data_IF_421096349006
#
_entry.id   IF_421096349006
#
_cell.length_a   1.000
_cell.length_b   1.000
_cell.length_c   1.000
_cell.angle_alpha   90.00
_cell.angle_beta   90.00
_cell.angle_gamma   90.00
#
_symmetry.space_group_name_H-M   'P 1'
#
loop_
_entity.id
_entity.type
_entity.pdbx_description
1 polymer ?
#
# COMPACT_ATOMS: atom_id res chain seq x y z
N UNK A 1 45.54 -67.57 15.06
CA UNK A 1 46.83 -67.56 14.96
C UNK A 1 46.92 -66.64 16.63
N UNK A 2 48.10 -66.73 17.39
CA UNK A 2 47.92 -66.10 18.53
C UNK A 2 49.12 -64.87 18.30
N UNK A 3 47.89 -63.73 18.26
CA UNK A 3 48.92 -62.01 18.03
C UNK A 3 49.92 -62.16 18.91
N UNK A 4 51.15 -61.81 18.57
CA UNK A 4 52.26 -61.18 19.45
C UNK A 4 52.31 -60.18 19.89
N UNK A 5 52.88 -60.17 21.48
CA UNK A 5 52.86 -59.46 22.18
C UNK A 5 52.68 -57.52 22.05
N UNK A 6 53.93 -57.11 21.13
CA UNK A 6 54.10 -56.42 20.48
C UNK A 6 53.18 -55.85 19.78
N UNK A 7 52.08 -56.74 18.79
CA UNK A 7 51.31 -56.13 18.18
C UNK A 7 49.90 -55.61 19.44
N UNK A 8 49.46 -56.60 19.93
CA UNK A 8 48.55 -56.11 21.07
C UNK A 8 49.24 -54.32 22.05
N UNK A 9 50.26 -54.22 22.57
CA UNK A 9 50.79 -52.88 23.21
C UNK A 9 50.44 -51.98 21.82
N UNK A 10 51.03 -52.38 20.66
CA UNK A 10 50.28 -50.87 19.64
C UNK A 10 49.06 -50.75 19.26
N UNK A 11 48.55 -51.92 18.99
CA UNK A 11 46.86 -51.25 18.90
C UNK A 11 46.18 -51.14 20.31
N UNK A 12 46.59 -51.16 21.87
CA UNK A 12 46.33 -50.54 22.64
C UNK A 12 46.42 -48.55 22.99
N UNK A 13 47.88 -48.75 22.58
CA UNK A 13 48.41 -47.51 22.37
C UNK A 13 47.07 -46.35 21.01
N UNK A 14 46.85 -47.20 19.85
CA UNK A 14 46.57 -46.90 18.73
C UNK A 14 44.89 -46.46 19.12
N UNK A 15 44.35 -47.43 20.13
CA UNK A 15 42.68 -46.95 20.33
C UNK A 15 43.22 -45.95 21.57
N UNK A 16 44.18 -46.10 22.44
CA UNK A 16 43.82 -44.83 23.72
C UNK A 16 44.46 -43.79 22.75
N UNK A 17 45.03 -42.91 21.87
CA UNK A 17 45.04 -41.97 21.01
C UNK A 17 43.92 -41.78 20.13
N UNK A 18 43.54 -42.74 19.27
CA UNK A 18 42.42 -42.23 18.85
C UNK A 18 41.16 -42.28 19.23
N UNK A 19 40.52 -43.01 19.83
CA UNK A 19 39.26 -42.77 20.14
C UNK A 19 38.78 -41.66 20.80
N UNK A 20 39.68 -40.93 21.63
CA UNK A 20 39.89 -39.68 22.53
C UNK A 20 40.44 -38.72 21.38
N UNK A 21 41.18 -38.85 20.44
CA UNK A 21 40.62 -37.52 19.36
C UNK A 21 39.54 -37.86 18.92
N UNK A 22 38.88 -38.55 18.31
CA UNK A 22 37.83 -38.85 17.39
C UNK A 22 36.67 -38.34 18.33
N UNK A 23 36.03 -38.95 19.51
CA UNK A 23 35.50 -37.80 20.95
C UNK A 23 35.67 -36.23 20.31
N UNK A 24 37.01 -35.97 21.29
CA UNK A 24 37.15 -34.67 21.40
C UNK A 24 36.88 -34.13 19.80
N UNK A 25 37.12 -34.45 18.89
CA UNK A 25 36.89 -34.21 17.12
C UNK A 25 35.29 -33.68 16.92
N UNK A 26 34.52 -35.14 17.24
CA UNK A 26 33.16 -34.97 17.15
C UNK A 26 32.43 -33.77 18.29
N UNK A 27 32.96 -33.15 19.46
CA UNK A 27 32.46 -32.76 20.73
C UNK A 27 33.04 -31.37 19.53
N UNK A 28 33.66 -30.87 19.06
CA UNK A 28 34.23 -29.68 19.05
C UNK A 28 33.91 -30.00 17.92
N UNK A 29 33.06 -30.35 16.72
CA UNK A 29 32.53 -30.36 15.58
C UNK A 29 30.95 -29.73 16.11
N UNK A 30 30.39 -30.56 17.36
CA UNK A 30 29.22 -30.44 17.15
C UNK A 30 29.05 -29.37 18.34
N UNK A 31 29.98 -28.65 19.18
CA UNK A 31 30.30 -27.46 19.61
C UNK A 31 29.96 -26.53 18.73
N UNK A 32 31.04 -26.51 17.99
CA UNK A 32 31.61 -25.55 16.65
C UNK A 32 30.20 -25.23 15.89
N UNK A 33 29.24 -26.48 15.51
CA UNK A 33 28.18 -25.52 14.99
C UNK A 33 26.89 -25.15 15.79
N UNK A 34 26.81 -25.80 16.58
CA UNK A 34 25.80 -25.14 17.69
C UNK A 34 26.37 -23.78 17.65
N UNK A 35 27.58 -23.15 18.33
CA UNK A 35 28.03 -21.76 18.43
C UNK A 35 27.78 -21.09 16.97
N UNK A 36 28.14 -21.86 15.96
CA UNK A 36 27.71 -20.75 14.91
C UNK A 36 26.58 -20.56 14.54
N UNK A 37 25.57 -21.90 14.59
CA UNK A 37 24.06 -21.61 14.30
C UNK A 37 23.09 -20.39 14.97
N UNK A 38 24.00 -20.55 16.93
CA UNK A 38 23.33 -19.50 17.82
C UNK A 38 23.50 -18.06 17.19
N UNK A 39 24.88 -18.13 16.94
CA UNK A 39 25.24 -16.48 16.10
C UNK A 39 24.39 -16.23 15.17
N UNK A 40 24.44 -17.20 13.88
CA UNK A 40 22.97 -16.77 12.94
C UNK A 40 22.24 -16.58 13.37
N UNK A 41 21.27 -17.04 14.17
CA UNK A 41 20.00 -16.87 15.17
C UNK A 41 20.43 -15.43 15.49
N UNK A 42 20.85 -14.75 15.94
CA UNK A 42 21.04 -13.90 17.24
C UNK A 42 21.46 -12.83 16.07
N UNK A 43 22.05 -13.16 15.36
CA UNK A 43 22.25 -11.77 13.98
C UNK A 43 20.73 -11.41 13.07
N UNK A 44 20.26 -12.91 12.92
CA UNK A 44 18.59 -12.45 12.34
C UNK A 44 17.55 -11.88 13.42
N UNK A 45 18.26 -12.11 14.41
CA UNK A 45 17.04 -11.50 15.45
C UNK A 45 17.44 -9.91 15.66
N UNK A 46 18.72 -9.79 15.69
CA UNK A 46 18.89 -8.66 15.61
C UNK A 46 18.83 -7.36 14.29
N UNK A 47 18.43 -8.10 13.17
CA UNK A 47 17.70 -7.97 12.07
C UNK A 47 16.60 -7.33 12.00
N UNK A 48 15.73 -8.49 12.86
CA UNK A 48 14.78 -8.53 12.88
C UNK A 48 14.16 -7.41 13.82
N UNK A 49 14.66 -6.86 15.44
CA UNK A 49 14.53 -6.13 15.97
C UNK A 49 15.16 -4.65 15.50
N UNK A 50 15.80 -4.12 14.50
CA UNK A 50 16.13 -3.36 13.54
C UNK A 50 14.95 -2.63 12.99
N UNK A 51 14.23 -4.01 11.78
CA UNK A 51 13.13 -3.79 10.92
C UNK A 51 12.29 -3.64 11.97
N UNK A 52 11.63 -4.35 13.04
CA UNK A 52 10.34 -3.78 13.73
C UNK A 52 11.03 -1.99 13.90
N UNK A 53 11.87 -1.88 14.65
CA UNK A 53 11.74 -0.28 15.08
C UNK A 53 11.52 0.66 14.08
N UNK A 54 12.34 0.18 12.66
CA UNK A 54 12.19 1.30 11.57
C UNK A 54 11.07 1.38 11.21
N UNK A 55 10.12 0.53 11.30
CA UNK A 55 8.76 0.39 10.45
C UNK A 55 7.89 0.87 11.91
N UNK A 56 8.15 0.60 12.81
CA UNK A 56 7.31 1.12 14.12
C UNK A 56 7.56 2.94 13.54
N UNK A 57 8.92 3.22 13.82
CA UNK A 57 9.23 4.45 13.61
C UNK A 57 8.71 5.42 12.47
N UNK A 58 8.69 4.59 11.15
CA UNK A 58 7.80 5.16 9.88
C UNK A 58 6.55 5.29 10.33
N UNK A 59 5.62 4.33 11.03
CA UNK A 59 4.32 4.89 11.05
C UNK A 59 4.05 5.71 12.36
N UNK A 60 4.95 5.74 13.26
CA UNK A 60 5.01 7.28 14.06
C UNK A 60 5.16 7.97 13.58
N UNK A 61 5.95 8.53 12.09
CA UNK A 61 6.52 9.33 11.58
C UNK A 61 4.70 10.21 10.48
N UNK A 62 4.35 8.90 10.04
CA UNK A 62 2.95 9.31 9.38
C UNK A 62 2.19 9.86 10.12
N UNK A 63 1.87 9.10 11.40
CA UNK A 63 0.84 9.50 12.36
C UNK A 63 1.10 11.59 12.50
N UNK A 64 2.41 11.59 13.23
CA UNK A 64 2.92 12.58 12.97
C UNK A 64 2.55 13.97 12.13
N UNK A 65 3.08 13.29 10.65
CA UNK A 65 2.60 14.09 9.71
C UNK A 65 1.31 14.36 8.91
N UNK A 66 0.12 13.22 8.99
CA UNK A 66 -0.89 13.77 8.99
C UNK A 66 -1.41 14.31 10.24
N UNK A 67 -1.61 14.09 11.33
CA UNK A 67 -1.83 15.30 12.37
C UNK A 67 -1.55 16.55 12.22
N UNK A 68 -0.12 16.99 11.59
CA UNK A 68 -0.01 18.13 11.07
C UNK A 68 -0.35 18.53 10.18
N UNK A 69 -0.40 18.03 9.06
CA UNK A 69 -1.23 18.16 7.80
C UNK A 69 -2.64 18.30 8.16
N UNK A 70 -3.58 18.67 8.60
CA UNK A 70 -5.07 17.88 9.07
C UNK A 70 -5.33 19.69 9.79
N UNK A 71 -3.68 19.73 10.51
CA UNK A 71 -3.89 21.35 11.12
C UNK A 71 -3.39 22.57 10.75
N UNK A 72 -2.70 22.22 8.90
CA UNK A 72 -2.22 23.47 7.91
C UNK A 72 -3.39 24.11 7.39
N UNK A 73 -3.18 25.59 7.49
CA UNK A 73 -4.06 26.31 7.06
C UNK A 73 -4.38 26.26 5.55
N UNK A 74 -3.52 25.82 4.68
CA UNK A 74 -3.49 25.58 3.44
C UNK A 74 -4.77 24.45 3.26
N UNK A 75 -4.55 23.18 4.00
CA UNK A 75 -5.74 21.74 3.86
C UNK A 75 -6.70 22.59 4.54
N UNK A 76 -6.43 23.30 5.35
CA UNK A 76 -8.07 23.34 6.12
C UNK A 76 -9.06 24.51 5.03
N UNK A 77 -8.35 25.68 4.43
CA UNK A 77 -8.73 26.51 3.85
C UNK A 77 -9.36 25.49 1.89
N UNK A 78 -8.65 24.56 1.49
CA UNK A 78 -8.87 23.15 0.55
C UNK A 78 -10.18 22.62 0.99
N UNK A 79 -10.22 22.19 1.89
CA UNK A 79 -11.20 21.55 2.53
C UNK A 79 -12.86 22.14 2.32
N UNK A 80 -12.34 23.65 3.01
CA UNK A 80 -14.11 24.15 2.77
C UNK A 80 -14.37 24.76 1.40
N UNK A 81 -12.72 25.39 0.73
CA UNK A 81 -13.20 26.39 -0.98
C UNK A 81 -13.51 24.77 -1.47
N UNK A 82 -12.79 24.09 -1.78
CA UNK A 82 -13.54 22.77 -2.46
C UNK A 82 -14.96 22.13 -1.86
N UNK A 83 -14.88 21.88 -0.56
CA UNK A 83 -16.58 21.75 -0.23
C UNK A 83 -17.87 22.67 -1.11
N UNK A 84 -17.26 23.99 -0.58
CA UNK A 84 -18.28 24.85 -1.54
C UNK A 84 -18.20 24.59 -3.04
N UNK A 85 -17.12 24.90 -3.54
CA UNK A 85 -17.18 25.06 -5.18
C UNK A 85 -17.97 23.68 -6.15
N UNK A 86 -17.50 22.62 -5.22
CA UNK A 86 -17.67 21.23 -5.57
C UNK A 86 -19.47 20.76 -5.71
N UNK A 87 -19.61 21.56 -4.87
CA UNK A 87 -21.86 21.77 -4.69
C UNK A 87 -22.09 22.47 -5.96
N UNK A 88 -21.21 24.11 -6.67
CA UNK A 88 -21.50 24.48 -7.59
C UNK A 88 -21.26 24.05 -8.71
N UNK A 89 -20.21 23.02 -9.05
CA UNK A 89 -19.92 23.06 -10.85
C UNK A 89 -21.09 22.10 -11.29
N UNK A 90 -21.79 21.72 -11.21
CA UNK A 90 -23.15 21.67 -12.38
C UNK A 90 -23.74 23.13 -12.45
N UNK A 91 -24.17 23.91 -11.39
CA UNK A 91 -24.36 24.96 -11.96
C UNK A 91 -23.76 26.03 -12.26
N UNK A 92 -22.41 26.43 -12.11
CA UNK A 92 -21.29 26.88 -13.05
C UNK A 92 -21.38 26.69 -14.47
N UNK A 93 -21.04 25.50 -15.01
CA UNK A 93 -21.14 25.18 -15.91
C UNK A 93 -22.52 24.70 -16.73
N UNK A 94 -23.20 25.41 -16.26
CA UNK A 94 -24.56 25.44 -17.18
C UNK A 94 -25.20 24.05 -17.61
N UNK A 95 -24.55 22.65 -16.73
CA UNK A 95 -25.29 21.19 -16.93
C UNK A 95 -26.20 20.78 -17.09
N UNK A 96 -27.33 21.22 -17.63
CA UNK A 96 -28.51 20.40 -17.64
C UNK A 96 -28.61 18.95 -17.88
N UNK A 97 -29.97 18.41 -18.06
CA UNK A 97 -30.34 16.87 -17.57
C UNK A 97 -29.79 16.06 -18.94
N UNK A 98 -29.40 17.10 -19.81
CA UNK A 98 -29.59 16.36 -20.83
C UNK A 98 -27.66 16.23 -21.79
N UNK A 99 -27.07 17.21 -21.33
CA UNK A 99 -25.33 17.14 -21.25
C UNK A 99 -25.40 15.73 -20.35
N UNK A 100 -26.04 16.41 -18.82
CA UNK A 100 -25.60 15.00 -17.58
C UNK A 100 -25.46 13.86 -17.91
N UNK A 101 -26.85 13.20 -18.69
CA UNK A 101 -26.84 12.01 -19.47
C UNK A 101 -25.73 11.34 -20.76
N UNK A 102 -25.46 12.75 -21.30
CA UNK A 102 -24.17 12.78 -22.06
C UNK A 102 -22.80 11.92 -21.65
N UNK A 103 -22.91 13.02 -20.33
CA UNK A 103 -21.37 12.75 -19.39
C UNK A 103 -21.48 11.60 -18.91
N UNK A 104 -22.95 10.67 -17.95
CA UNK A 104 -22.72 9.15 -18.01
C UNK A 104 -22.77 8.73 -18.89
N UNK A 105 -23.04 8.49 -19.73
CA UNK A 105 -22.41 7.61 -20.86
C UNK A 105 -21.19 7.72 -21.48
N UNK A 106 -20.71 8.91 -21.77
CA UNK A 106 -19.26 8.91 -22.06
C UNK A 106 -18.20 8.41 -20.74
N UNK A 107 -18.66 8.22 -19.45
CA UNK A 107 -17.99 8.09 -18.26
C UNK A 107 -18.16 6.47 -18.22
N UNK A 108 -19.78 5.97 -18.52
CA UNK A 108 -19.45 4.48 -18.23
C UNK A 108 -18.48 3.69 -19.41
N UNK A 109 -18.67 4.41 -20.66
CA UNK A 109 -17.15 4.25 -21.72
C UNK A 109 -16.09 3.90 -20.90
N UNK A 110 -15.65 4.89 -20.21
CA UNK A 110 -14.28 4.71 -19.91
C UNK A 110 -14.15 3.54 -18.73
N UNK A 111 -14.75 3.31 -17.89
CA UNK A 111 -15.13 2.86 -16.94
C UNK A 111 -15.07 0.87 -17.59
N UNK A 112 -16.28 0.63 -18.69
CA UNK A 112 -16.07 -0.34 -19.77
C UNK A 112 -14.83 -0.65 -20.40
N UNK A 113 -14.30 0.31 -21.11
CA UNK A 113 -12.79 0.58 -21.97
C UNK A 113 -11.91 0.33 -21.40
N UNK A 114 -11.28 1.75 -20.84
CA UNK A 114 -10.21 2.16 -20.14
C UNK A 114 -9.46 1.71 -19.53
N UNK A 115 -10.18 1.42 -18.22
CA UNK A 115 -10.41 1.40 -16.50
C UNK A 115 -10.43 -0.41 -16.44
N UNK A 116 -11.23 -0.94 -17.16
CA UNK A 116 -11.47 -2.13 -17.35
C UNK A 116 -10.19 -3.37 -18.19
N UNK A 117 -9.99 -2.24 -19.50
CA UNK A 117 -8.19 -2.55 -19.66
C UNK A 117 -7.30 -2.86 -18.83
N UNK A 118 -7.01 -1.65 -18.09
CA UNK A 118 -5.65 -1.77 -17.18
C UNK A 118 -6.22 -2.59 -15.88
N UNK A 119 -7.46 -2.68 -15.83
CA UNK A 119 -7.41 -3.63 -14.62
C UNK A 119 -7.41 -4.94 -15.04
N UNK A 120 -7.64 -5.27 -15.88
CA UNK A 120 -7.19 -6.96 -16.89
C UNK A 120 -5.94 -7.06 -16.69
N UNK A 121 -5.31 -6.24 -17.18
CA UNK A 121 -3.61 -5.75 -17.35
C UNK A 121 -2.65 -6.51 -16.15
N UNK A 122 -3.25 -5.96 -14.91
CA UNK A 122 -2.97 -5.81 -13.66
C UNK A 122 -3.28 -7.13 -12.91
N UNK A 123 -4.80 -7.98 -13.10
CA UNK A 123 -5.46 -8.33 -12.53
C UNK A 123 -5.67 -10.19 -13.21
N UNK A 124 -4.51 -10.30 -14.18
CA UNK A 124 -4.61 -11.48 -14.73
C UNK A 124 -6.03 -11.77 -15.83
N UNK A 125 -6.31 -10.64 -16.18
CA UNK A 125 -7.41 -10.96 -17.47
C UNK A 125 -8.80 -11.00 -16.78
N UNK A 126 -8.95 -10.66 -15.27
CA UNK A 126 -10.11 -10.87 -14.52
C UNK A 126 -10.98 -9.05 -15.21
N UNK A 127 -12.28 -9.81 -14.85
CA UNK A 127 -13.11 -8.70 -15.21
C UNK A 127 -13.51 -7.51 -14.31
N UNK A 128 -12.76 -6.41 -13.78
CA UNK A 128 -14.61 -5.92 -12.68
C UNK A 128 -15.58 -5.63 -13.14
N UNK A 129 -16.63 -5.92 -11.70
CA UNK A 129 -18.05 -5.30 -11.98
C UNK A 129 -18.53 -4.13 -11.71
N UNK A 130 -18.14 -3.42 -13.03
CA UNK A 130 -18.44 -2.37 -13.59
C UNK A 130 -19.53 -1.30 -12.81
N UNK A 131 -20.69 -2.67 -12.98
CA UNK A 131 -22.34 -1.97 -13.03
C UNK A 131 -22.55 -1.78 -11.29
N UNK A 132 -21.95 -2.77 -10.40
CA UNK A 132 -22.04 -2.75 -8.79
C UNK A 132 -21.40 -0.86 -8.63
N UNK A 133 -20.17 -0.81 -9.25
CA UNK A 133 -19.68 0.42 -8.59
C UNK A 133 -20.50 1.87 -9.50
N UNK A 134 -20.41 1.74 -10.69
CA UNK A 134 -20.93 2.74 -11.73
C UNK A 134 -22.30 3.09 -11.41
N UNK A 135 -23.30 2.05 -11.41
CA UNK A 135 -24.82 2.13 -11.43
C UNK A 135 -24.93 3.20 -9.38
N UNK A 136 -24.11 3.21 -8.55
CA UNK A 136 -24.45 3.60 -7.32
C UNK A 136 -23.50 5.32 -7.41
N UNK A 137 -23.14 5.78 -8.71
CA UNK A 137 -22.75 6.86 -8.51
C UNK A 137 -23.49 7.97 -9.33
N UNK A 138 -23.94 9.30 -8.19
CA UNK A 138 -24.48 10.21 -8.31
C UNK A 138 -24.10 11.32 -9.56
N UNK A 139 -25.14 12.31 -9.48
CA UNK A 139 -24.55 13.29 -10.71
C UNK A 139 -23.76 14.14 -10.83
N UNK A 140 -23.15 14.56 -9.26
CA UNK A 140 -22.07 15.30 -8.83
C UNK A 140 -20.40 14.24 -9.16
N UNK A 141 -20.77 12.77 -8.47
CA UNK A 141 -19.73 12.11 -9.12
C UNK A 141 -19.38 11.49 -10.69
N UNK A 142 -20.58 11.74 -11.34
CA UNK A 142 -20.46 11.50 -12.79
C UNK A 142 -19.82 12.51 -13.55
N UNK A 143 -20.15 13.89 -12.84
CA UNK A 143 -19.67 14.93 -13.48
C UNK A 143 -17.94 15.29 -13.00
N UNK A 144 -17.96 15.19 -12.04
CA UNK A 144 -15.70 15.39 -11.43
C UNK A 144 -15.05 14.39 -12.09
N UNK A 145 -15.58 12.80 -12.32
CA UNK A 145 -15.00 12.16 -12.76
C UNK A 145 -15.04 11.77 -14.20
N UNK A 146 -15.98 12.70 -15.17
CA UNK A 146 -15.84 13.06 -16.68
C UNK A 146 -14.61 13.79 -16.87
N UNK A 147 -14.80 15.25 -15.62
CA UNK A 147 -14.25 16.53 -16.42
C UNK A 147 -12.45 15.87 -15.75
N UNK A 148 -12.22 15.04 -14.78
CA UNK A 148 -10.59 15.49 -14.14
C UNK A 148 -10.04 13.73 -14.97
N UNK A 149 -11.08 12.48 -14.85
CA UNK A 149 -10.36 11.17 -15.33
C UNK A 149 -10.68 10.93 -16.62
N UNK A 150 -11.69 11.19 -17.39
CA UNK A 150 -12.33 10.59 -18.47
C UNK A 150 -11.85 12.04 -19.95
N UNK A 151 -11.88 13.40 -19.41
CA UNK A 151 -11.16 14.20 -19.81
C UNK A 151 -10.03 14.69 -20.14
N UNK A 152 -9.54 14.29 -19.07
CA UNK A 152 -8.13 14.58 -18.76
C UNK A 152 -7.14 13.24 -19.91
N UNK A 153 -6.66 14.35 -20.52
CA UNK A 153 -5.01 13.68 -21.45
C UNK A 153 -4.01 13.20 -20.93
N UNK A 154 -3.86 13.00 -19.38
CA UNK A 154 -2.58 12.68 -19.07
C UNK A 154 -3.01 10.55 -19.20
N UNK A 155 -1.73 10.35 -19.42
CA UNK A 155 -2.15 8.51 -19.46
C UNK A 155 -2.70 7.76 -18.03
N UNK A 156 -3.09 6.77 -18.30
CA UNK A 156 -3.62 6.09 -16.77
C UNK A 156 -2.24 6.32 -15.72
N UNK A 157 -2.71 6.20 -14.59
CA UNK A 157 -1.46 6.53 -13.23
C UNK A 157 -0.71 8.02 -13.40
N UNK A 158 -1.41 8.37 -14.19
CA UNK A 158 -0.69 10.33 -14.78
C UNK A 158 -1.45 11.00 -14.19
N UNK A 159 -2.92 10.74 -13.45
CA UNK A 159 -4.03 11.62 -13.82
C UNK A 159 -4.12 12.93 -12.85
N UNK A 160 -3.03 12.50 -11.77
CA UNK A 160 -2.23 13.89 -10.84
C UNK A 160 -1.76 14.59 -11.67
N UNK A 161 -1.04 14.79 -12.37
CA UNK A 161 -0.59 15.79 -13.40
C UNK A 161 -1.69 16.61 -14.19
N UNK A 162 -3.17 16.60 -14.01
CA UNK A 162 -4.06 17.77 -14.18
C UNK A 162 -4.06 18.79 -13.42
N UNK A 163 -3.80 19.94 -13.43
CA UNK A 163 -3.88 20.79 -12.22
C UNK A 163 -5.29 21.24 -12.22
N UNK A 164 -5.91 21.31 -13.50
CA UNK A 164 -7.50 22.05 -13.72
C UNK A 164 -8.33 21.51 -14.82
N UNK A 165 -9.56 20.90 -14.38
CA UNK A 165 -10.14 21.20 -15.64
C UNK A 165 -10.19 21.96 -16.81
N UNK A 166 -10.67 21.82 -18.09
CA UNK A 166 -10.98 22.62 -19.12
C UNK A 166 -12.36 22.99 -18.91
N UNK A 167 -12.85 23.56 -17.96
CA UNK A 167 -14.01 24.30 -18.16
C UNK A 167 -13.92 25.77 -17.04
N UNK A 168 -15.32 26.24 -16.84
CA UNK A 168 -15.25 28.04 -16.53
C UNK A 168 -15.08 27.54 -14.32
N UNK A 169 -15.73 26.60 -13.75
CA UNK A 169 -15.83 26.60 -11.99
C UNK A 169 -15.15 27.02 -11.55
N UNK A 170 -15.97 27.45 -10.74
CA UNK A 170 -14.79 27.93 -9.71
C UNK A 170 -14.04 26.71 -8.55
N UNK A 171 -14.73 25.74 -8.76
CA UNK A 171 -14.08 24.44 -8.54
C UNK A 171 -12.81 24.06 -9.37
N UNK A 172 -12.54 23.88 -10.25
CA UNK A 172 -11.74 24.27 -11.27
C UNK A 172 -10.04 24.97 -10.68
N UNK A 173 -10.38 26.25 -10.66
CA UNK A 173 -9.86 27.20 -10.12
C UNK A 173 -9.23 27.12 -8.26
N UNK A 174 -10.23 26.93 -8.05
CA UNK A 174 -9.57 26.15 -6.55
C UNK A 174 -8.86 25.08 -6.30
N UNK A 175 -9.09 23.69 -7.54
CA UNK A 175 -8.72 22.98 -7.17
C UNK A 175 -6.62 23.12 -8.14
N UNK A 176 -6.97 24.27 -9.44
CA UNK A 176 -5.73 24.20 -9.54
C UNK A 176 -5.34 24.78 -8.71
N UNK A 177 -5.29 25.87 -7.51
CA UNK A 177 -4.60 26.57 -6.14
C UNK A 177 -4.18 25.29 -5.55
N UNK A 178 -4.70 24.74 -4.81
CA UNK A 178 -4.36 23.90 -4.16
C UNK A 178 -3.45 22.34 -4.33
N UNK A 179 -4.43 21.98 -5.64
CA UNK A 179 -3.55 20.69 -5.86
C UNK A 179 -1.98 20.65 -6.62
N UNK A 180 -1.09 21.91 -6.63
CA UNK A 180 0.07 22.02 -7.04
C UNK A 180 0.71 21.75 -5.46
N UNK A 181 0.15 22.35 -4.28
CA UNK A 181 0.64 22.33 -2.91
C UNK A 181 0.81 21.08 -2.14
N UNK A 182 -0.76 20.24 -2.66
CA UNK A 182 -0.97 19.27 -1.90
C UNK A 182 0.09 17.72 -2.63
N UNK A 183 -0.34 18.25 -4.04
CA UNK A 183 0.68 17.21 -4.79
C UNK A 183 2.23 17.44 -4.32
N UNK A 184 2.57 18.26 -4.27
CA UNK A 184 3.95 18.36 -3.90
C UNK A 184 4.39 18.03 -2.26
N UNK A 185 3.51 18.22 -1.49
CA UNK A 185 3.52 16.98 -0.38
C UNK A 185 3.81 15.41 -0.28
N UNK A 186 2.53 15.17 -1.46
CA UNK A 186 2.32 13.63 -1.77
C UNK A 186 3.58 13.34 -1.85
N UNK A 187 4.25 13.93 -3.16
CA UNK A 187 5.18 13.61 -4.08
C UNK A 187 6.53 13.63 -2.48
N UNK A 188 6.92 14.29 -1.98
CA UNK A 188 7.56 14.56 -1.23
C UNK A 188 8.28 13.53 -0.73
N UNK A 189 7.02 13.47 0.76
CA UNK A 189 6.57 12.31 1.20
C UNK A 189 6.55 11.19 0.41
N UNK A 190 5.86 10.77 -0.37
CA UNK A 190 5.99 9.80 -1.15
C UNK A 190 4.59 8.85 -1.04
N UNK A 191 3.51 9.64 -0.58
CA UNK A 191 1.88 8.77 -0.46
C UNK A 191 1.57 8.31 -2.21
N UNK A 192 0.59 7.88 -1.37
CA UNK A 192 0.26 7.10 -3.25
C UNK A 192 -1.11 8.50 -3.16
N UNK A 193 -1.69 8.55 -2.42
CA UNK A 193 -3.01 9.42 -2.60
C UNK A 193 -3.14 9.99 -1.30
N UNK A 194 -3.52 11.55 -1.70
CA UNK A 194 -3.95 12.17 -0.56
C UNK A 194 -5.82 12.76 -0.70
N UNK A 195 -6.49 12.11 -0.09
CA UNK A 195 -8.11 12.92 -0.31
C UNK A 195 -8.62 13.77 1.16
N UNK A 196 -9.42 14.95 0.93
CA UNK A 196 -10.22 15.35 1.35
C UNK A 196 -11.80 15.26 1.20
N UNK A 197 -12.10 15.03 2.21
CA UNK A 197 -13.47 14.05 2.29
C UNK A 197 -14.59 15.23 3.32
N UNK A 198 -15.71 15.68 2.82
CA UNK A 198 -16.25 16.09 3.15
C UNK A 198 -17.27 15.28 4.35
N UNK A 199 -17.51 15.66 5.91
CA UNK A 199 -17.77 15.59 7.10
C UNK A 199 -19.23 15.15 6.98
N UNK A 200 -20.22 15.55 6.33
CA UNK A 200 -21.88 15.43 6.61
C UNK A 200 -21.87 14.10 4.89
N UNK A 201 -21.48 15.17 3.91
CA UNK A 201 -21.90 13.65 2.76
C UNK A 201 -20.90 13.09 2.42
N UNK A 202 -19.80 12.72 3.07
CA UNK A 202 -19.26 11.84 2.86
C UNK A 202 -18.07 11.87 1.36
N UNK A 203 -18.44 12.95 0.83
CA UNK A 203 -17.84 13.18 -0.34
C UNK A 203 -16.55 13.47 -0.58
N UNK A 204 -15.44 12.73 -1.28
CA UNK A 204 -14.73 12.82 -1.71
C UNK A 204 -14.22 13.74 -2.54
N UNK A 205 -13.97 15.23 -1.85
CA UNK A 205 -13.89 16.80 -2.71
C UNK A 205 -12.58 16.74 -3.51
N UNK A 206 -11.54 15.85 -3.14
CA UNK A 206 -10.40 16.45 -3.56
C UNK A 206 -9.45 14.63 -3.17
N UNK A 207 -9.01 14.24 -4.54
CA UNK A 207 -7.95 13.24 -4.72
C UNK A 207 -6.63 13.99 -5.52
N UNK A 208 -5.19 13.78 -4.87
CA UNK A 208 -4.03 13.82 -5.87
C UNK A 208 -4.23 12.81 -6.99
N UNK A 209 -4.72 11.67 -6.75
CA UNK A 209 -4.23 10.41 -8.12
C UNK A 209 -5.64 10.76 -9.01
N UNK A 210 -6.63 11.06 -8.22
CA UNK A 210 -8.00 10.78 -8.98
C UNK A 210 -8.39 9.33 -9.85
N UNK A 211 -8.78 8.87 -9.09
CA UNK A 211 -9.38 7.37 -9.35
C UNK A 211 -10.81 7.55 -9.18
N UNK A 212 -11.33 5.71 -9.67
CA UNK A 212 -12.76 6.22 -9.79
C UNK A 212 -13.43 6.19 -8.48
N UNK A 213 -12.73 6.23 -7.51
CA UNK A 213 -13.51 6.91 -6.05
C UNK A 213 -13.45 8.46 -6.25
N UNK A 214 -13.06 9.47 -6.70
CA UNK A 214 -13.05 11.04 -6.84
C UNK A 214 -14.18 11.15 -6.90
N UNK A 215 -14.94 12.03 -6.13
CA UNK A 215 -16.31 12.70 -5.82
C UNK A 215 -17.63 11.66 -5.68
N UNK A 216 -17.13 10.62 -5.06
CA UNK A 216 -17.95 9.49 -4.39
C UNK A 216 -17.96 9.74 -3.20
N UNK A 217 -19.14 8.69 -2.10
CA UNK A 217 -19.40 8.92 -0.86
C UNK A 217 -18.92 8.23 -0.13
N UNK A 218 -18.18 8.25 0.70
CA UNK A 218 -17.62 7.03 1.69
C UNK A 218 -18.64 6.76 2.95
N UNK A 219 -20.15 7.53 2.90
CA UNK A 219 -21.22 7.28 3.39
C UNK A 219 -21.96 6.02 2.91
N UNK A 220 -22.71 6.59 1.87
CA UNK A 220 -23.34 5.64 0.81
C UNK A 220 -23.12 5.33 -0.62
N UNK A 221 -21.97 5.89 -1.28
CA UNK A 221 -21.34 5.49 -2.64
C UNK A 221 -20.98 4.33 -2.38
N UNK A 222 -19.84 4.02 -3.87
CA UNK A 222 -19.67 2.67 -4.18
C UNK A 222 -18.36 2.59 -2.70
N UNK A 223 -17.71 3.52 -2.67
CA UNK A 223 -16.61 2.20 -1.71
C UNK A 223 -16.71 2.59 -0.53
N UNK A 224 -18.01 2.86 0.41
CA UNK A 224 -17.91 3.25 1.58
C UNK A 224 -18.11 1.90 2.54
N UNK A 225 -17.84 0.32 1.76
CA UNK A 225 -17.97 -0.78 2.60
C UNK A 225 -15.79 -1.30 2.54
N UNK A 226 -15.13 -0.27 1.68
CA UNK A 226 -13.58 -0.33 1.97
C UNK A 226 -13.03 0.09 3.04
N UNK A 227 -11.62 -0.12 2.97
CA UNK A 227 -11.08 0.23 4.19
C UNK A 227 -10.58 2.09 4.29
N UNK A 228 -10.78 2.94 3.06
CA UNK A 228 -10.89 4.58 2.86
C UNK A 228 -12.45 4.39 3.44
N UNK A 229 -13.72 4.09 3.29
CA UNK A 229 -14.80 4.02 3.43
C UNK A 229 -14.95 3.93 5.15
N UNK A 230 -14.26 2.71 5.54
CA UNK A 230 -13.80 2.73 7.41
C UNK A 230 -12.96 3.53 7.74
N UNK A 231 -11.85 3.54 7.32
CA UNK A 231 -10.77 4.78 8.06
C UNK A 231 -11.85 6.20 7.92
N UNK A 232 -12.35 6.42 7.29
CA UNK A 232 -13.21 8.10 7.00
C UNK A 232 -14.29 8.04 8.60
N UNK A 233 -15.38 6.95 8.31
CA UNK A 233 -16.14 6.68 9.77
C UNK A 233 -15.39 6.80 11.07
N UNK A 234 -14.48 6.20 10.97
CA UNK A 234 -13.84 6.42 12.53
C UNK A 234 -12.75 7.87 12.67
N UNK A 235 -12.47 8.39 12.08
CA UNK A 235 -11.75 9.59 12.29
C UNK A 235 -13.34 11.02 11.80
N UNK A 236 -14.21 10.50 11.37
CA UNK A 236 -15.23 11.28 11.27
C UNK A 236 -16.06 11.44 12.62
N UNK A 237 -16.46 10.17 13.27
CA UNK A 237 -16.49 9.94 14.74
C UNK A 237 -16.17 10.81 16.25
N UNK A 238 -14.88 10.96 15.94
CA UNK A 238 -13.68 11.28 16.14
C UNK A 238 -14.22 13.09 17.33
N UNK A 239 -14.35 13.21 18.10
CA UNK A 239 -14.34 15.09 18.37
C UNK A 239 -13.09 15.48 19.02
N UNK A 240 -11.83 14.74 18.35
CA UNK A 240 -10.25 15.31 19.28
C UNK A 240 -9.63 15.47 17.87
N UNK A 241 -8.95 17.03 17.43
CA UNK A 241 -8.29 17.20 16.32
C UNK A 241 -6.82 16.44 16.73
N UNK A 242 -6.68 15.64 17.53
CA UNK A 242 -5.22 14.58 17.18
C UNK A 242 -5.91 13.27 17.21
N UNK A 243 -6.96 12.79 16.60
CA UNK A 243 -7.30 11.69 16.68
C UNK A 243 -6.83 11.24 15.10
N UNK A 244 -6.29 10.19 15.30
CA UNK A 244 -5.49 9.48 13.88
C UNK A 244 -6.42 7.82 14.20
N UNK A 245 -6.16 7.87 12.85
CA UNK A 245 -6.59 5.87 12.80
C UNK A 245 -5.85 5.59 11.64
N UNK A 246 -5.03 4.57 11.65
CA UNK A 246 -4.51 3.48 10.89
C UNK A 246 -5.69 2.37 10.31
N UNK A 247 -5.55 1.86 8.73
CA UNK A 247 -6.64 0.67 8.66
C UNK A 247 -5.29 -0.06 7.44
N UNK A 248 -5.28 -1.31 7.85
CA UNK A 248 -4.35 -2.31 7.44
C UNK A 248 -4.61 -2.33 5.80
N UNK A 249 -3.74 -3.03 5.43
CA UNK A 249 -3.91 -2.99 3.83
C UNK A 249 -4.95 -4.20 3.16
N UNK A 250 -5.77 -3.88 2.28
CA UNK A 250 -7.01 -4.52 1.71
C UNK A 250 -6.56 -4.33 0.13
N UNK A 251 -7.10 -5.25 -0.79
CA UNK A 251 -7.49 -5.29 -2.11
C UNK A 251 -8.45 -3.72 -2.29
N UNK A 252 -8.00 -3.05 -2.99
CA UNK A 252 -9.09 -1.71 -3.65
C UNK A 252 -9.11 -1.30 -4.92
N UNK A 253 -10.38 -1.77 -4.90
CA UNK A 253 -10.43 -1.38 -6.99
C UNK A 253 -10.17 -0.34 -7.47
N UNK A 254 -10.30 0.86 -6.68
CA UNK A 254 -9.85 2.18 -7.20
C UNK A 254 -8.39 1.72 -8.05
N UNK A 255 -7.55 1.63 -6.93
CA UNK A 255 -6.56 1.17 -7.21
C UNK A 255 -5.89 -0.32 -8.10
N UNK A 256 -7.34 -0.91 -8.72
CA UNK A 256 -7.10 -1.81 -9.36
C UNK A 256 -6.62 -3.59 -8.77
N UNK A 257 -7.35 -3.32 -7.89
CA UNK A 257 -7.43 -4.72 -6.58
C UNK A 257 -5.23 -4.65 -5.71
N UNK A 258 -4.91 -3.59 -6.02
CA UNK A 258 -3.89 -3.36 -5.29
C UNK A 258 -3.83 -2.88 -3.66
N UNK A 259 -2.85 -3.90 -3.24
CA UNK A 259 -2.89 -3.43 -1.76
C UNK A 259 -3.00 -2.28 -1.39
N UNK A 260 -4.31 -1.40 -0.56
CA UNK A 260 -4.27 -0.19 -0.01
C UNK A 260 -4.30 -0.54 1.34
N UNK A 261 -3.76 0.48 2.13
CA UNK A 261 -3.52 0.83 3.65
C UNK A 261 -3.61 2.23 3.63
N UNK A 262 -4.66 2.46 5.00
CA UNK A 262 -4.96 4.28 4.39
C UNK A 262 -4.93 4.43 6.16
N UNK A 263 -4.62 5.73 6.22
CA UNK A 263 -4.61 6.85 7.66
C UNK A 263 -5.30 7.48 7.57
N UNK A 264 -6.46 8.23 8.68
CA UNK A 264 -7.19 9.61 8.16
C UNK A 264 -6.92 10.68 10.05
N UNK A 265 -7.05 11.79 9.57
CA UNK A 265 -7.04 12.85 11.00
C UNK A 265 -8.46 13.65 10.09
N UNK A 266 -9.20 13.79 11.43
CA UNK A 266 -10.13 15.14 11.44
C UNK A 266 -9.17 16.58 10.84
N UNK A 267 -10.16 17.09 9.95
CA UNK A 267 -9.96 18.67 10.13
C UNK A 267 -10.18 19.56 10.45
N UNK A 268 -10.02 20.10 11.55
CA UNK A 268 -10.63 21.33 12.42
C UNK A 268 -10.62 22.40 11.44
N UNK A 269 -11.40 23.69 11.41
CA UNK A 269 -11.20 24.59 11.79
C UNK A 269 -11.30 25.21 13.20
N UNK A 270 -10.53 25.86 13.90
CA UNK A 270 -11.24 26.09 15.31
C UNK A 270 -11.99 24.90 16.12
N UNK A 271 -12.64 24.80 16.54
CA UNK A 271 -13.40 24.03 17.17
C UNK A 271 -14.64 23.55 16.05
N UNK A 272 -14.50 23.88 14.87
CA UNK A 272 -15.71 22.77 13.92
C UNK A 272 -14.56 22.03 13.13
N UNK A 273 -15.43 20.90 12.71
CA UNK A 273 -14.61 20.02 12.21
C UNK A 273 -15.15 20.18 10.55
N UNK A 274 -14.29 20.51 9.59
CA UNK A 274 -14.59 20.71 8.36
C UNK A 274 -14.56 19.64 7.56
N UNK A 275 -14.01 18.89 7.55
CA UNK A 275 -12.73 17.95 6.56
C UNK A 275 -12.60 16.21 7.41
N UNK A 276 -12.56 15.39 6.46
CA UNK A 276 -11.31 14.56 6.95
C UNK A 276 -10.36 14.25 5.75
N UNK A 277 -9.15 14.57 6.70
CA UNK A 277 -7.89 14.25 6.05
C UNK A 277 -7.34 12.73 5.21
N UNK A 278 -7.32 12.40 4.86
CA UNK A 278 -6.57 10.99 4.24
C UNK A 278 -5.68 10.57 3.74
N UNK A 279 -4.35 10.13 4.25
CA UNK A 279 -3.50 9.34 3.08
C UNK A 279 -3.48 7.87 2.95
N UNK A 280 -3.19 7.48 1.82
CA UNK A 280 -3.21 6.38 0.99
C UNK A 280 -1.77 6.21 1.50
N UNK A 281 -1.47 5.49 2.23
CA UNK A 281 -0.06 4.52 2.53
C UNK A 281 0.91 3.98 1.44
N UNK A 282 2.43 4.45 1.54
CA UNK A 282 3.36 4.61 0.00
C UNK A 282 3.92 2.98 0.69
N UNK A 283 3.47 2.31 0.27
CA UNK A 283 3.85 0.37 0.39
C UNK A 283 5.35 0.44 -0.02
N UNK A 284 5.57 1.15 -0.72
CA UNK A 284 7.03 1.13 -1.58
C UNK A 284 8.37 1.55 -0.30
N UNK A 285 8.02 2.37 0.70
CA UNK A 285 8.64 2.77 1.85
C UNK A 285 8.79 1.68 2.47
N UNK A 286 7.90 0.85 3.10
CA UNK A 286 7.51 -0.37 3.61
C UNK A 286 8.89 -1.09 3.20
N UNK A 287 8.69 -1.75 1.90
CA UNK A 287 9.24 -2.52 1.07
C UNK A 287 11.03 -2.22 0.85
N UNK A 288 11.32 -0.99 1.07
CA UNK A 288 12.64 -0.36 0.48
C UNK A 288 12.85 -0.70 2.27
N UNK A 289 12.37 -0.44 3.75
CA UNK A 289 13.02 -0.86 4.66
C UNK A 289 13.36 -2.52 4.71
N UNK A 290 12.07 -3.34 4.51
CA UNK A 290 12.26 -4.48 4.34
C UNK A 290 13.14 -5.25 3.82
N UNK A 291 13.32 -4.60 2.36
CA UNK A 291 14.51 -5.35 1.35
C UNK A 291 15.55 -4.75 1.81
N UNK A 292 16.18 -3.85 2.94
CA UNK A 292 17.50 -2.94 2.52
C UNK A 292 17.16 -2.48 1.43
N UNK A 293 16.72 -2.16 0.46
CA UNK A 293 16.59 -1.39 -0.92
C UNK A 293 17.37 -2.31 -1.60
N UNK A 294 16.94 -3.75 -1.78
CA UNK A 294 17.66 -4.75 -2.10
C UNK A 294 19.52 -5.25 -2.09
N UNK A 295 19.87 -4.97 -0.76
CA UNK A 295 21.06 -5.19 -0.24
C UNK A 295 21.24 -6.03 0.24
N UNK A 296 20.67 -7.41 0.73
CA UNK A 296 20.45 -8.21 1.51
C UNK A 296 22.09 -9.02 2.12
N UNK A 297 22.53 -9.12 1.06
CA UNK A 297 24.35 -9.41 1.32
C UNK A 297 24.70 -8.29 2.02
N UNK A 298 24.97 -7.53 1.75
CA UNK A 298 25.94 -6.33 2.40
C UNK A 298 25.14 -6.05 3.66
N UNK A 299 23.58 -6.26 3.91
CA UNK A 299 22.53 -5.98 5.25
C UNK A 299 23.14 -6.88 5.99
N UNK A 300 23.67 -8.08 5.89
CA UNK A 300 24.32 -9.14 6.95
C UNK A 300 23.11 -10.44 6.85
N UNK A 301 22.45 -10.53 5.67
CA UNK A 301 21.48 -11.26 5.29
C UNK A 301 22.20 -12.45 4.63
N UNK A 302 23.44 -12.40 3.87
CA UNK A 302 24.04 -13.33 3.04
C UNK A 302 23.08 -13.52 1.82
N UNK A 303 23.45 -14.50 1.64
CA UNK A 303 22.87 -15.52 0.42
C UNK A 303 21.25 -15.60 0.03
N UNK A 304 20.88 -15.78 0.95
CA UNK A 304 19.57 -16.36 1.30
C UNK A 304 18.46 -15.86 2.53
N UNK A 305 19.34 -15.48 3.14
CA UNK A 305 18.34 -13.90 4.28
C UNK A 305 17.21 -13.73 3.60
N UNK A 306 16.31 -13.39 4.14
CA UNK A 306 15.49 -12.70 4.08
C UNK A 306 14.34 -11.37 5.40
N UNK A 307 13.80 -10.74 5.51
CA UNK A 307 13.39 -9.96 6.15
C UNK A 307 11.26 -9.64 5.44
N UNK A 308 10.84 -10.26 6.25
CA UNK A 308 9.18 -9.69 5.35
C UNK A 308 8.17 -9.62 6.68
N UNK A 309 7.07 -8.66 6.46
CA UNK A 309 5.91 -8.26 6.98
C UNK A 309 4.59 -9.72 7.01
N UNK A 310 4.04 -10.15 7.67
CA UNK A 310 3.28 -10.66 7.59
C UNK A 310 1.84 -10.20 8.42
N UNK A 311 0.67 -10.23 7.75
CA UNK A 311 -0.24 -9.49 8.34
C UNK A 311 -1.10 -10.80 9.53
N UNK A 312 -2.08 -10.30 10.26
CA UNK A 312 -2.67 -10.78 11.08
C UNK A 312 -3.67 -11.82 10.58
N UNK A 313 -3.81 -11.91 9.09
CA UNK A 313 -4.52 -12.50 7.93
C UNK A 313 -3.41 -13.50 7.39
N UNK A 314 -2.15 -13.84 8.12
CA UNK A 314 -1.28 -14.71 7.04
C UNK A 314 -1.07 -14.34 5.56
N UNK A 315 -1.09 -13.20 5.35
CA UNK A 315 -0.83 -12.24 4.10
C UNK A 315 0.59 -11.35 4.42
N UNK A 316 1.33 -11.28 3.25
CA UNK A 316 2.20 -10.46 3.02
C UNK A 316 1.93 -9.32 3.10
N UNK A 317 3.12 -8.35 4.07
CA UNK A 317 2.70 -6.55 4.27
C UNK A 317 4.48 -5.98 3.14
N UNK A 318 5.07 -7.19 2.87
CA UNK A 318 6.31 -6.57 2.42
C UNK A 318 6.46 -7.99 1.14
N UNK A 319 7.75 -7.31 0.08
CA UNK A 319 8.03 -8.01 -0.89
C UNK A 319 8.55 -8.95 -0.79
N UNK A 320 8.84 -10.68 -0.96
CA UNK A 320 9.32 -11.38 -0.74
C UNK A 320 10.83 -11.22 -1.68
N UNK A 321 12.01 -11.14 -0.85
CA UNK A 321 13.11 -11.58 -1.67
C UNK A 321 13.34 -12.58 -2.79
N UNK A 322 12.69 -13.69 -2.65
CA UNK A 322 12.80 -14.50 -3.62
C UNK A 322 11.73 -14.33 -5.14
N UNK A 323 11.20 -13.79 -4.84
CA UNK A 323 10.16 -12.84 -5.74
C UNK A 323 11.22 -12.06 -6.65
N UNK A 324 11.94 -11.41 -6.22
CA UNK A 324 12.43 -10.11 -6.67
C UNK A 324 13.99 -11.03 -7.17
N UNK A 325 14.46 -11.88 -6.72
CA UNK A 325 15.55 -12.33 -7.47
C UNK A 325 15.58 -13.51 -8.30
N UNK A 326 14.91 -14.33 -7.78
CA UNK A 326 14.09 -15.14 -8.83
C UNK A 326 12.63 -15.59 -8.57
N UNK A 327 11.79 -15.15 -9.36
CA UNK A 327 10.64 -15.15 -9.65
C UNK A 327 9.91 -16.22 -9.91
N UNK A 328 11.06 -17.05 -11.20
CA UNK A 328 10.90 -18.21 -11.82
C UNK A 328 11.04 -19.78 -10.50
N UNK A 329 11.80 -19.40 -9.79
CA UNK A 329 12.47 -20.06 -8.70
C UNK A 329 11.19 -20.09 -7.79
N UNK A 330 10.71 -18.62 -7.33
CA UNK A 330 9.39 -18.13 -6.15
C UNK A 330 8.18 -18.93 -6.80
N UNK A 331 7.73 -18.78 -7.81
CA UNK A 331 6.79 -19.20 -8.61
C UNK A 331 6.49 -20.88 -8.50
N UNK A 332 7.24 -21.61 -8.83
CA UNK A 332 7.47 -22.90 -8.72
C UNK A 332 7.55 -23.20 -7.45
N UNK A 333 8.60 -22.55 -6.43
CA UNK A 333 8.04 -23.29 -5.22
C UNK A 333 7.12 -22.88 -4.60
N UNK A 334 6.52 -21.73 -4.81
CA UNK A 334 4.70 -21.86 -4.08
C UNK A 334 4.06 -22.78 -4.48
N UNK A 335 3.88 -22.87 -5.85
CA UNK A 335 3.37 -23.85 -6.84
C UNK A 335 3.40 -25.26 -6.23
N UNK A 336 4.82 -26.08 -5.80
CA UNK A 336 4.86 -27.10 -5.03
C UNK A 336 4.63 -26.97 -3.63
N UNK A 337 4.30 -25.75 -2.84
CA UNK A 337 3.67 -26.06 -1.35
C UNK A 337 2.27 -26.10 -1.35
N UNK A 338 1.30 -25.58 -2.75
CA UNK A 338 0.29 -25.87 -3.12
C UNK A 338 -1.04 -24.53 -2.87
N UNK A 339 -0.13 -23.56 -3.22
CA UNK A 339 -0.52 -22.38 -3.44
C UNK A 339 -1.73 -22.05 -4.41
N UNK A 340 -2.77 -21.02 -4.27
CA UNK A 340 -4.04 -21.66 -5.71
C UNK A 340 -3.07 -20.98 -6.77
N UNK A 341 -3.36 -21.32 -8.17
CA UNK A 341 -2.97 -20.86 -9.00
C UNK A 341 -3.36 -19.22 -9.61
N UNK A 342 -4.45 -18.71 -9.05
CA UNK A 342 -4.81 -17.90 -9.25
C UNK A 342 -4.44 -17.03 -8.20
N UNK A 343 -4.28 -16.97 -7.15
CA UNK A 343 -3.06 -16.23 -6.93
C UNK A 343 -1.50 -16.34 -7.29
N UNK A 344 -0.94 -17.48 -7.71
CA UNK A 344 -0.13 -16.91 -8.16
C UNK A 344 0.07 -15.99 -9.44
N UNK A 345 -1.13 -16.79 -10.43
CA UNK A 345 -0.63 -15.62 -11.69
C UNK A 345 -1.09 -14.16 -11.54
N UNK A 346 -1.74 -13.89 -10.12
CA UNK A 346 -1.83 -12.38 -9.62
C UNK A 346 -0.98 -11.58 -9.30
N UNK A 347 0.15 -12.55 -8.56
CA UNK A 347 1.43 -12.37 -7.90
C UNK A 347 2.46 -12.09 -9.16
N UNK A 348 2.35 -13.06 -10.41
CA UNK A 348 3.02 -12.67 -11.49
C UNK A 348 2.67 -11.39 -12.20
N UNK A 349 1.13 -10.95 -12.01
CA UNK A 349 1.08 -10.12 -13.28
C UNK A 349 1.06 -8.93 -12.28
N UNK A 350 0.94 -8.51 -10.89
CA UNK A 350 1.27 -7.31 -9.80
C UNK A 350 2.86 -7.13 -9.74
N UNK A 351 3.60 -8.28 -10.04
CA UNK A 351 4.93 -8.24 -9.10
C UNK A 351 5.42 -8.40 -8.16
N UNK A 352 4.30 -8.94 -7.38
CA UNK A 352 4.40 -8.46 -5.69
C UNK A 352 3.70 -9.94 -5.29
N UNK A 353 4.23 -9.77 -4.50
CA UNK A 353 3.92 -10.57 -2.97
C UNK A 353 3.27 -10.26 -2.25
N UNK A 354 2.28 -8.82 -1.86
CA UNK A 354 1.69 -7.88 -1.17
C UNK A 354 0.33 -8.26 -1.34
#
# INVERSE_FOLDING_TARGET
MKIGMSTKVIALFLIAGLVPLGISGFIGQRTAKKALKEQAFKQLVSIRETKKEQVEEYFSNIEKQITAYSKNQTVINAMEELKTSFKQFRQENEIDDSQLKRYRIALKTYYTRDFTKEYKKLNNGLDPDIDKYFDRLDNDSVLLQTFYIRSNDYVLGEKYKLDFADDQSTYSNHHGYYHHRIREYQEQFGFYDIFLVDPDSGKIVYSVFKEIDYGTSLIDGPYADTNLGKVFREANKSTSPDFVKLVDFAPYTPSYESAASFIASPIFDDQRKVGVLIFQMPIDRINMVMTNNHKWKTSGLGESGETYIIGSDYTMRSQSRFLIEDKEGYHAQMAGLGVDESLLNIIQAKDSTI
#
